data_IF_321456668789
#
_entry.id   IF_321456668789
#
_cell.length_a   1.000
_cell.length_b   1.000
_cell.length_c   1.000
_cell.angle_alpha   90.00
_cell.angle_beta   90.00
_cell.angle_gamma   90.00
#
_symmetry.space_group_name_H-M   'P 1'
#
loop_
_entity.id
_entity.type
_entity.pdbx_description
1 polymer ?
#
# COMPACT_ATOMS: atom_id res chain seq x y z
N UNK A 1 7.17 -17.38 40.40
CA UNK A 1 7.45 -18.58 39.29
C UNK A 1 6.34 -19.08 38.65
N UNK A 2 5.20 -18.04 37.96
CA UNK A 2 3.94 -18.43 37.58
C UNK A 2 4.50 -19.49 36.14
N UNK A 3 4.06 -20.55 36.32
CA UNK A 3 4.21 -21.58 35.46
C UNK A 3 2.57 -21.40 34.97
N UNK A 4 2.19 -20.89 33.50
CA UNK A 4 1.34 -21.16 32.73
C UNK A 4 0.59 -22.40 32.57
N UNK A 5 -0.36 -23.10 33.07
CA UNK A 5 -1.02 -24.34 32.66
C UNK A 5 -1.87 -24.33 31.61
N UNK A 6 -1.00 -23.98 30.43
CA UNK A 6 -1.59 -24.32 29.23
C UNK A 6 -1.42 -25.41 28.67
N UNK A 7 -1.13 -26.96 29.16
CA UNK A 7 -0.50 -27.98 28.44
C UNK A 7 -1.44 -29.46 29.76
N UNK A 8 -2.54 -28.85 29.44
CA UNK A 8 -3.50 -30.00 29.64
C UNK A 8 -4.85 -29.83 29.53
N UNK A 9 -5.00 -29.38 27.98
CA UNK A 9 -6.41 -29.73 27.11
C UNK A 9 -6.16 -30.85 26.58
N UNK A 10 -6.21 -32.33 26.73
CA UNK A 10 -6.33 -33.69 25.74
C UNK A 10 -7.62 -33.04 25.14
N UNK A 11 -7.61 -33.31 23.51
CA UNK A 11 -7.87 -32.88 22.01
C UNK A 11 -9.19 -33.60 22.91
N UNK A 12 -10.39 -33.32 22.80
CA UNK A 12 -12.05 -33.86 22.96
C UNK A 12 -12.11 -34.35 21.55
N UNK A 13 -11.94 -35.86 20.76
CA UNK A 13 -11.65 -35.91 19.64
C UNK A 13 -12.97 -35.69 19.01
N UNK A 14 -13.53 -35.33 19.45
CA UNK A 14 -15.06 -35.10 18.53
C UNK A 14 -15.86 -33.39 18.69
N UNK A 15 -15.30 -32.58 19.08
CA UNK A 15 -15.94 -31.57 19.68
C UNK A 15 -15.86 -30.34 18.78
N UNK A 16 -14.57 -30.69 17.90
CA UNK A 16 -14.02 -29.70 17.17
C UNK A 16 -13.65 -30.00 15.71
N UNK A 17 -13.83 -29.26 14.49
CA UNK A 17 -13.30 -29.52 13.19
C UNK A 17 -12.38 -28.48 12.45
N UNK A 18 -10.86 -28.60 12.04
CA UNK A 18 -9.63 -27.55 11.59
C UNK A 18 -10.48 -27.73 10.01
N UNK A 19 -11.01 -26.04 9.84
CA UNK A 19 -10.92 -25.88 8.17
C UNK A 19 -9.68 -25.25 8.01
N UNK A 20 -8.60 -25.67 7.30
CA UNK A 20 -7.51 -25.14 5.81
C UNK A 20 -8.24 -24.45 4.98
N UNK A 21 -8.06 -23.07 4.64
CA UNK A 21 -8.53 -22.08 3.77
C UNK A 21 -7.86 -20.38 3.68
N UNK A 22 -8.18 -20.27 2.53
CA UNK A 22 -7.17 -19.15 1.99
C UNK A 22 -7.89 -17.79 3.15
N UNK A 23 -7.17 -16.93 3.64
CA UNK A 23 -8.18 -15.96 3.95
C UNK A 23 -6.87 -14.56 4.14
N UNK A 24 -7.52 -13.16 4.59
CA UNK A 24 -6.42 -12.47 5.07
C UNK A 24 -6.19 -12.34 6.22
N UNK A 25 -4.70 -12.47 6.37
CA UNK A 25 -4.06 -12.98 7.18
C UNK A 25 -3.03 -11.55 8.17
N UNK A 26 -3.40 -10.46 7.48
CA UNK A 26 -2.58 -9.39 8.28
C UNK A 26 -3.34 -8.09 6.83
N UNK A 27 -3.13 -7.04 7.54
CA UNK A 27 -3.59 -5.99 6.63
C UNK A 27 -2.69 -4.48 7.01
N UNK A 28 -2.87 -3.62 6.53
CA UNK A 28 -2.06 -2.50 6.54
C UNK A 28 -2.52 -1.01 6.30
N UNK A 29 -3.07 -0.26 6.20
CA UNK A 29 -2.58 1.30 5.80
C UNK A 29 -1.62 2.27 5.95
N UNK A 30 -1.13 2.18 4.74
CA UNK A 30 0.14 2.93 4.75
C UNK A 30 -0.30 4.85 4.05
N UNK A 31 -0.12 5.64 4.57
CA UNK A 31 -0.20 6.75 3.56
C UNK A 31 1.05 7.39 3.23
N UNK A 32 1.42 7.88 2.28
CA UNK A 32 3.05 8.21 2.00
C UNK A 32 3.07 8.77 0.56
N UNK A 33 4.16 9.82 0.90
CA UNK A 33 4.22 11.14 -0.13
C UNK A 33 5.47 10.91 -1.19
N UNK A 34 4.71 10.94 -1.96
CA UNK A 34 6.16 11.05 -3.32
C UNK A 34 6.47 12.13 -4.02
N UNK A 35 7.70 12.95 -3.43
CA UNK A 35 8.34 13.79 -4.76
C UNK A 35 9.06 13.85 -5.50
N UNK A 36 8.72 14.59 -6.90
CA UNK A 36 8.99 14.91 -7.90
C UNK A 36 9.59 16.12 -8.14
N UNK A 37 11.13 16.25 -9.08
CA UNK A 37 11.38 17.08 -9.87
C UNK A 37 10.73 17.55 -11.11
N UNK A 38 10.27 18.09 -11.87
CA UNK A 38 9.82 18.46 -13.18
C UNK A 38 10.61 19.41 -13.67
N UNK A 39 11.11 19.44 -14.99
CA UNK A 39 11.78 20.49 -15.90
C UNK A 39 11.27 21.02 -16.78
N UNK A 40 10.80 22.18 -16.59
CA UNK A 40 10.51 23.20 -17.27
C UNK A 40 10.36 22.70 -19.35
N UNK A 41 9.69 23.42 -20.19
CA UNK A 41 10.54 22.99 -21.75
C UNK A 41 11.20 24.34 -21.54
N UNK A 42 12.93 24.04 -22.46
CA UNK A 42 14.46 24.72 -22.42
C UNK A 42 13.67 26.37 -23.28
N UNK A 43 14.14 27.21 -22.01
CA UNK A 43 14.12 28.56 -22.29
C UNK A 43 12.92 28.95 -20.91
N UNK A 44 12.12 28.12 -21.12
CA UNK A 44 11.04 28.95 -19.59
C UNK A 44 11.82 28.88 -17.96
N UNK A 45 11.68 30.36 -17.89
CA UNK A 45 11.62 30.33 -16.06
C UNK A 45 10.66 30.60 -15.30
N UNK A 46 9.96 29.51 -15.11
CA UNK A 46 8.70 29.66 -14.09
C UNK A 46 9.17 30.58 -13.18
N UNK A 47 8.17 31.67 -12.32
CA UNK A 47 8.20 32.58 -11.85
C UNK A 47 6.81 32.37 -10.91
N UNK A 48 6.13 31.70 -11.45
CA UNK A 48 4.62 31.28 -10.44
C UNK A 48 3.75 29.98 -10.30
N UNK A 49 3.81 29.15 -9.43
CA UNK A 49 3.19 27.88 -9.89
C UNK A 49 1.20 28.43 -9.96
N UNK A 50 0.38 28.47 -10.95
CA UNK A 50 -0.74 29.08 -11.21
C UNK A 50 -1.67 27.44 -10.17
N UNK A 51 -1.40 26.47 -10.55
CA UNK A 51 -2.24 25.24 -10.37
C UNK A 51 -1.96 23.90 -10.68
N UNK A 52 -2.44 23.32 -10.19
CA UNK A 52 -2.01 21.41 -10.42
C UNK A 52 -2.99 20.69 -10.20
N UNK A 53 -3.16 19.42 -11.22
CA UNK A 53 -3.70 18.18 -10.92
C UNK A 53 -3.09 17.38 -10.84
N UNK A 54 -3.70 16.04 -10.38
CA UNK A 54 -3.14 14.64 -10.78
C UNK A 54 -3.86 14.26 -11.36
N UNK A 55 -4.40 13.09 -12.23
CA UNK A 55 -4.38 12.66 -13.33
C UNK A 55 -4.31 11.13 -13.50
N UNK A 56 -5.08 10.02 -14.18
CA UNK A 56 -4.32 8.63 -14.66
C UNK A 56 -3.76 8.26 -13.86
N UNK A 57 -4.27 7.85 -12.34
CA UNK A 57 -3.57 6.82 -11.51
C UNK A 57 -3.88 5.50 -11.89
N UNK A 58 -3.07 4.77 -12.09
CA UNK A 58 -3.16 3.10 -12.43
C UNK A 58 -2.04 2.87 -11.31
N UNK A 59 -2.29 1.53 -10.51
CA UNK A 59 -1.24 0.57 -10.11
C UNK A 59 -1.10 -0.30 -11.07
N UNK A 60 0.24 -0.49 -11.17
CA UNK A 60 1.02 -1.75 -12.45
C UNK A 60 1.10 -2.86 -11.92
N UNK A 61 1.34 -3.98 -12.73
CA UNK A 61 1.45 -5.58 -11.92
C UNK A 61 2.31 -5.59 -11.33
N UNK A 62 2.58 -6.01 -9.73
CA UNK A 62 2.67 -7.05 -9.51
C UNK A 62 2.91 -6.56 -8.15
N UNK A 63 1.52 -6.52 -7.09
CA UNK A 63 1.98 -6.53 -5.49
C UNK A 63 2.42 -8.18 -4.79
N UNK A 64 3.64 -7.98 -4.86
CA UNK A 64 4.84 -9.03 -4.84
C UNK A 64 5.21 -8.61 -3.43
N UNK A 65 5.17 -9.87 -2.86
CA UNK A 65 5.85 -10.38 -1.62
C UNK A 65 7.59 -9.85 -1.84
N UNK A 66 8.00 -9.26 -1.39
CA UNK A 66 10.10 -9.09 -1.07
C UNK A 66 9.86 -9.36 0.08
N UNK A 67 10.62 -10.88 0.06
CA UNK A 67 11.46 -11.44 1.17
C UNK A 67 12.67 -10.88 0.96
N UNK A 68 13.35 -9.76 2.26
CA UNK A 68 14.88 -9.62 1.60
C UNK A 68 15.81 -10.36 2.70
N UNK A 69 16.44 -10.96 1.46
CA UNK A 69 17.58 -12.09 2.51
C UNK A 69 18.58 -10.98 2.89
N UNK A 70 19.30 -11.49 3.95
CA UNK A 70 19.49 -10.65 5.18
C UNK A 70 19.60 -9.65 5.97
N UNK A 71 18.35 -8.91 5.20
CA UNK A 71 18.44 -7.21 6.16
C UNK A 71 16.89 -7.05 6.37
N UNK A 72 16.05 -8.15 6.73
CA UNK A 72 14.60 -7.73 7.41
C UNK A 72 13.69 -7.02 6.89
N UNK A 73 13.57 -6.59 5.79
CA UNK A 73 12.25 -6.10 5.25
C UNK A 73 11.77 -7.15 4.56
N UNK A 74 10.66 -7.57 5.11
CA UNK A 74 9.72 -8.63 4.55
C UNK A 74 8.28 -7.33 3.95
N UNK A 75 7.68 -7.25 2.61
CA UNK A 75 7.11 -6.29 2.54
C UNK A 75 5.90 -6.17 0.98
N UNK A 76 5.21 -5.74 1.07
CA UNK A 76 4.07 -5.92 -0.18
C UNK A 76 4.90 -4.66 -1.03
N UNK A 77 5.96 -5.41 -2.45
CA UNK A 77 5.84 -3.86 -3.47
C UNK A 77 4.86 -3.79 -4.03
N UNK A 78 4.97 -2.17 -4.10
CA UNK A 78 3.59 -1.58 -5.41
C UNK A 78 4.16 -0.66 -6.16
N UNK A 79 3.44 -0.92 -7.29
CA UNK A 79 4.29 -0.33 -8.71
C UNK A 79 2.92 0.42 -8.94
N UNK A 80 3.20 1.38 -9.65
CA UNK A 80 2.01 2.57 -10.76
C UNK A 80 2.90 3.77 -11.46
N UNK A 81 1.54 4.27 -11.74
CA UNK A 81 2.01 5.59 -12.58
C UNK A 81 0.54 6.65 -12.31
N UNK A 82 0.76 7.94 -12.04
CA UNK A 82 -0.06 8.91 -12.45
C UNK A 82 0.59 9.84 -13.66
N UNK A 83 -0.12 10.71 -14.29
CA UNK A 83 0.01 11.99 -14.69
C UNK A 83 -0.18 13.36 -13.82
N UNK A 84 0.57 14.34 -13.77
CA UNK A 84 0.92 15.45 -13.23
C UNK A 84 0.25 16.43 -14.56
N UNK A 85 -0.44 17.16 -14.22
CA UNK A 85 -0.10 18.66 -14.95
C UNK A 85 -0.17 19.86 -14.52
N UNK A 86 1.07 20.73 -14.74
CA UNK A 86 1.25 21.77 -13.59
C UNK A 86 1.16 22.92 -14.59
N UNK A 87 0.13 24.00 -13.90
CA UNK A 87 -0.06 25.34 -14.52
C UNK A 87 1.04 26.24 -14.04
N UNK A 88 1.81 27.33 -14.56
CA UNK A 88 2.57 27.90 -13.92
C UNK A 88 3.13 29.40 -14.66
N UNK A 89 3.12 30.53 -14.13
CA UNK A 89 3.55 31.50 -15.36
C UNK A 89 4.92 31.94 -15.51
N UNK A 90 5.48 31.75 -16.47
CA UNK A 90 6.98 32.24 -16.45
C UNK A 90 7.45 33.55 -17.40
N UNK A 91 8.36 34.08 -17.68
CA UNK A 91 9.32 35.43 -17.98
C UNK A 91 8.14 36.32 -16.68
N UNK A 92 8.74 35.96 -15.95
CA UNK A 92 8.37 37.26 -14.87
C UNK A 92 6.44 37.39 -15.17
N UNK A 93 5.75 36.77 -15.64
CA UNK A 93 4.47 36.70 -15.54
C UNK A 93 3.58 36.80 -16.66
N UNK A 94 4.33 37.02 -17.84
CA UNK A 94 4.29 37.75 -19.22
C UNK A 94 3.31 36.34 -20.18
N UNK A 95 3.55 35.50 -19.60
CA UNK A 95 3.28 34.13 -20.30
C UNK A 95 3.25 32.93 -19.11
N UNK A 96 1.95 31.67 -19.70
CA UNK A 96 1.63 31.29 -18.77
C UNK A 96 1.62 29.66 -19.93
N UNK A 97 2.13 28.34 -19.11
CA UNK A 97 2.46 27.39 -19.99
C UNK A 97 1.47 25.80 -18.89
N UNK A 98 1.43 24.98 -19.20
CA UNK A 98 0.80 24.02 -18.38
C UNK A 98 2.25 22.34 -19.20
N UNK A 99 2.75 22.26 -17.96
CA UNK A 99 3.90 21.11 -17.89
C UNK A 99 2.99 19.61 -17.72
N UNK A 100 3.05 18.64 -18.43
CA UNK A 100 2.77 17.63 -18.28
C UNK A 100 3.92 16.51 -17.95
N UNK A 101 3.46 15.78 -16.69
CA UNK A 101 4.79 14.28 -16.70
C UNK A 101 3.96 13.22 -15.79
N UNK A 102 4.47 12.03 -16.90
CA UNK A 102 3.88 11.02 -16.11
C UNK A 102 5.05 10.21 -15.16
N UNK A 103 4.78 10.36 -14.08
CA UNK A 103 5.63 9.86 -13.24
C UNK A 103 5.25 8.63 -12.48
N UNK A 104 6.62 7.36 -12.27
CA UNK A 104 6.33 6.49 -11.84
C UNK A 104 6.41 6.70 -10.44
N UNK A 105 5.68 5.70 -9.86
CA UNK A 105 5.40 4.91 -8.46
C UNK A 105 5.75 4.06 -7.81
N UNK A 106 6.90 4.05 -6.91
CA UNK A 106 7.27 2.69 -6.36
C UNK A 106 7.94 2.45 -4.92
N UNK A 107 7.18 1.76 -4.20
CA UNK A 107 6.69 1.72 -2.60
C UNK A 107 6.51 0.27 -2.46
N UNK A 108 7.29 0.50 -0.99
CA UNK A 108 7.18 -1.15 -0.58
C UNK A 108 6.18 -1.09 1.12
N UNK A 109 5.23 -1.79 0.91
CA UNK A 109 4.13 -1.51 2.29
C UNK A 109 5.16 -2.83 3.33
N UNK A 110 5.59 -2.32 4.28
CA UNK A 110 6.42 -3.21 5.40
C UNK A 110 5.25 -4.17 5.99
N UNK A 111 5.67 -5.20 6.39
CA UNK A 111 4.68 -6.56 6.96
C UNK A 111 5.10 -6.88 8.31
N UNK A 112 4.27 -5.88 9.53
CA UNK A 112 4.29 -5.93 10.96
C UNK A 112 3.48 -6.68 11.72
N UNK A 113 2.25 -7.01 11.17
CA UNK A 113 1.20 -8.12 11.98
C UNK A 113 0.83 -9.68 11.17
N UNK A 114 1.75 -10.28 10.87
CA UNK A 114 0.71 -10.96 9.98
C UNK A 114 1.01 -12.43 10.91
N UNK A 115 -0.29 -13.01 10.87
CA UNK A 115 -0.50 -14.35 11.92
C UNK A 115 -0.96 -15.46 10.87
N UNK A 116 0.14 -15.45 9.61
CA UNK A 116 -0.42 -16.82 8.69
C UNK A 116 1.04 -17.11 9.29
N UNK A 117 0.94 -18.73 8.26
CA UNK A 117 2.17 -19.06 7.74
C UNK A 117 3.16 -18.56 6.97
N UNK A 118 4.58 -18.38 7.17
CA UNK A 118 5.37 -17.62 6.51
C UNK A 118 6.15 -18.50 5.55
N UNK A 119 5.99 -20.31 5.48
CA UNK A 119 6.86 -20.91 4.71
C UNK A 119 5.51 -21.09 3.26
N UNK A 120 3.94 -20.59 3.27
CA UNK A 120 3.09 -21.11 2.39
C UNK A 120 3.25 -19.82 1.42
N UNK A 121 2.66 -20.07 0.07
CA UNK A 121 2.32 -18.84 -0.71
C UNK A 121 1.51 -18.01 -0.05
N UNK A 122 2.40 -16.84 0.04
CA UNK A 122 1.59 -15.46 0.51
C UNK A 122 1.14 -15.11 -0.48
N UNK A 123 -0.25 -14.61 -0.49
CA UNK A 123 -0.20 -13.10 -1.83
C UNK A 123 -0.84 -12.33 -0.87
N UNK A 124 -1.29 -11.06 -2.16
CA UNK A 124 -1.05 -9.93 -1.67
C UNK A 124 -2.29 -9.05 -2.48
N UNK A 125 -3.42 -8.36 -2.19
CA UNK A 125 -4.09 -7.60 -2.53
C UNK A 125 -3.70 -5.98 -1.91
N UNK A 126 -3.64 -4.90 -2.61
CA UNK A 126 -3.74 -3.88 -2.42
C UNK A 126 -4.81 -2.88 -3.23
N UNK A 127 -5.17 -2.29 -2.19
CA UNK A 127 -6.32 -0.94 -2.90
C UNK A 127 -6.36 0.37 -2.37
N UNK A 128 -6.81 1.23 -3.31
CA UNK A 128 -6.35 2.92 -2.43
C UNK A 128 -7.56 3.34 -1.45
N UNK A 129 -6.74 3.59 -0.51
CA UNK A 129 -7.41 4.42 0.28
C UNK A 129 -7.88 5.81 0.49
N UNK A 130 -6.49 6.23 -0.49
CA UNK A 130 -6.75 7.32 -1.18
C UNK A 130 -6.16 7.96 -2.40
N UNK A 131 -6.52 8.27 -3.12
CA UNK A 131 -6.32 8.80 -4.47
C UNK A 131 -4.90 9.74 -4.40
N UNK A 132 -4.32 9.65 -5.07
CA UNK A 132 -2.69 10.75 -5.66
C UNK A 132 -3.69 12.41 -5.40
N UNK A 133 -3.21 13.30 -4.05
CA UNK A 133 -3.14 14.42 -4.35
C UNK A 133 -2.03 15.41 -4.20
N UNK A 134 -1.84 16.06 -4.72
CA UNK A 134 -0.49 17.42 -4.61
C UNK A 134 -1.15 18.18 -3.53
N UNK A 135 -0.07 18.12 -2.70
CA UNK A 135 -0.13 19.04 -1.27
C UNK A 135 1.20 20.01 -1.48
N UNK A 136 1.84 20.25 -2.15
CA UNK A 136 3.08 21.63 -2.86
C UNK A 136 3.52 21.08 -3.80
N UNK A 137 3.27 22.16 -4.73
CA UNK A 137 4.13 22.66 -5.55
C UNK A 137 5.20 23.74 -5.50
N UNK A 138 6.18 23.95 -5.63
CA UNK A 138 7.07 25.09 -5.81
C UNK A 138 7.98 24.87 -6.57
N UNK A 139 8.74 26.23 -7.19
CA UNK A 139 9.48 26.32 -7.84
C UNK A 139 10.70 26.56 -7.13
N UNK A 140 11.73 25.87 -7.68
CA UNK A 140 13.55 25.79 -6.61
C UNK A 140 14.17 26.45 -7.53
N UNK A 141 15.23 26.54 -7.19
CA UNK A 141 16.24 27.66 -6.46
C UNK A 141 17.16 27.51 -8.48
N UNK A 142 16.91 26.56 -8.58
CA UNK A 142 17.35 26.22 -9.76
C UNK A 142 16.32 25.86 -11.15
N UNK A 143 15.38 26.77 -10.91
CA UNK A 143 14.05 26.98 -11.89
C UNK A 143 13.63 25.77 -12.66
N UNK A 144 13.27 24.71 -11.74
CA UNK A 144 12.80 23.88 -11.73
C UNK A 144 11.41 23.48 -11.12
N UNK A 145 10.38 22.81 -11.45
CA UNK A 145 9.05 23.06 -10.35
C UNK A 145 9.02 21.35 -9.53
N UNK A 146 9.17 21.63 -8.10
CA UNK A 146 9.08 20.24 -7.23
C UNK A 146 7.73 20.38 -6.33
N UNK A 147 7.43 18.93 -6.87
CA UNK A 147 6.12 18.54 -6.54
C UNK A 147 6.13 17.61 -5.53
N UNK A 148 5.18 17.53 -4.35
CA UNK A 148 5.11 16.27 -3.33
C UNK A 148 3.58 16.53 -3.13
N UNK A 149 3.51 14.84 -3.24
CA UNK A 149 2.10 14.22 -3.42
C UNK A 149 1.93 13.49 -2.24
N UNK A 150 0.42 12.98 -1.99
CA UNK A 150 0.31 12.01 -1.44
C UNK A 150 -0.92 11.20 -1.56
N UNK A 151 -0.63 9.91 -1.36
CA UNK A 151 -1.45 8.70 -1.64
C UNK A 151 -1.76 7.68 -0.47
N UNK A 152 -2.63 7.15 -0.25
CA UNK A 152 -3.21 5.80 1.06
C UNK A 152 -3.36 4.58 0.03
N UNK A 153 -2.81 3.96 0.68
CA UNK A 153 -2.86 2.45 0.32
C UNK A 153 -2.97 1.46 1.59
N UNK A 154 -4.29 0.50 1.13
CA UNK A 154 -4.74 -0.45 2.11
C UNK A 154 -4.32 -2.17 1.53
N UNK A 155 -3.15 -2.47 1.99
CA UNK A 155 -2.50 -3.80 1.43
C UNK A 155 -3.17 -5.06 2.26
N UNK A 156 -3.58 -6.04 2.18
CA UNK A 156 -4.23 -6.86 2.75
C UNK A 156 -3.38 -8.90 2.21
N UNK A 157 -2.31 -8.95 3.35
CA UNK A 157 -1.96 -10.37 2.72
C UNK A 157 -2.91 -11.75 2.70
N UNK A 158 -3.04 -12.20 2.32
CA UNK A 158 -3.62 -13.72 1.72
C UNK A 158 -2.83 -14.43 2.33
N UNK A 159 -3.04 -15.54 3.11
CA UNK A 159 -2.11 -16.91 3.11
C UNK A 159 -3.40 -18.01 3.17
N UNK A 160 -2.74 -19.09 4.03
CA UNK A 160 -3.65 -20.64 4.42
C UNK A 160 -3.29 -20.16 6.13
N UNK A 161 -4.31 -20.13 6.18
CA UNK A 161 -4.50 -20.30 7.62
C UNK A 161 -5.90 -21.54 8.70
N UNK A 162 -5.70 -21.73 9.58
CA UNK A 162 -6.53 -22.96 10.14
C UNK A 162 -7.56 -21.91 11.17
N UNK A 163 -8.88 -22.12 10.58
CA UNK A 163 -10.42 -21.79 11.73
C UNK A 163 -10.76 -23.23 12.61
N UNK A 164 -11.11 -23.40 13.66
CA UNK A 164 -11.40 -24.07 14.71
C UNK A 164 -12.54 -23.89 14.56
N UNK A 165 -13.55 -25.02 14.60
CA UNK A 165 -15.01 -25.03 14.44
C UNK A 165 -15.62 -25.86 15.30
N UNK A 166 -16.63 -25.23 16.41
CA UNK A 166 -17.22 -26.40 17.08
C UNK A 166 -18.04 -27.28 16.63
N UNK A 167 -18.57 -28.56 15.98
CA UNK A 167 -19.37 -29.35 15.72
C UNK A 167 -20.41 -29.36 16.06
N UNK A 168 -21.49 -29.39 15.61
CA UNK A 168 -23.45 -29.00 16.53
C UNK A 168 -23.08 -30.38 16.92
N UNK A 169 -23.80 -30.58 18.28
CA UNK A 169 -24.49 -31.91 18.46
C UNK A 169 -25.92 -31.71 18.88
N UNK A 170 -26.84 -32.30 17.66
CA UNK A 170 -28.28 -32.12 18.49
C UNK A 170 -28.48 -33.25 19.71
N UNK A 171 -29.11 -32.35 20.90
CA UNK A 171 -29.83 -33.26 21.58
C UNK A 171 -30.87 -34.12 21.23
N UNK A 172 -30.22 -35.30 21.82
CA UNK A 172 -31.77 -36.95 21.66
C UNK A 172 -32.57 -36.29 22.62
N UNK A 173 -33.76 -35.71 22.34
CA UNK A 173 -34.72 -36.04 23.42
C UNK A 173 -35.37 -37.42 23.62
N UNK A 174 -34.98 -37.55 24.63
CA UNK A 174 -35.23 -39.05 25.08
C UNK A 174 -36.74 -39.17 25.26
N UNK A 175 -37.06 -39.87 24.56
CA UNK A 175 -38.80 -40.60 24.57
C UNK A 175 -38.62 -41.32 25.85
#
# INVERSE_FOLDING_TARGET
>A
MLQTEWSKLKPDSGQFREIITKAVCGNIKKYFQVSKVIKPPEGQQPSQILGFTVTKFQLTGKTGLRKAMENQESGINIGGTFETHIWYAYDEGKSTDVVKETVPLKEIIPITDFAGDETKPIDARVEIIKHPECLKAIITKDNKIKINLELGVLAEIISETRVRVRIYQPHEERH
#
